data_IF_524514544875
#
_entry.id   IF_524514544875
#
_cell.length_a   1.000
_cell.length_b   1.000
_cell.length_c   1.000
_cell.angle_alpha   90.00
_cell.angle_beta   90.00
_cell.angle_gamma   90.00
#
_symmetry.space_group_name_H-M   'P 1'
#
loop_
_entity.id
_entity.type
_entity.pdbx_description
1 polymer ?
#
# COMPACT_ATOMS: atom_id res chain seq x y z
N UNK A 1 -8.88 -11.21 -5.77
CA UNK A 1 -7.75 -10.47 -7.41
C UNK A 1 -6.72 -9.79 -6.67
N UNK A 2 -6.53 -9.00 -6.04
CA UNK A 2 -5.22 -8.48 -4.81
C UNK A 2 -4.86 -9.71 -4.79
N UNK A 3 -5.35 -10.94 -4.59
CA UNK A 3 -4.95 -12.56 -3.92
C UNK A 3 -3.89 -12.67 -4.61
N UNK A 4 -4.13 -12.56 -5.93
CA UNK A 4 -2.48 -12.92 -6.88
C UNK A 4 -1.33 -12.41 -6.62
N UNK A 5 -1.23 -10.96 -5.95
CA UNK A 5 -0.57 -10.36 -5.75
C UNK A 5 0.21 -10.67 -4.23
N UNK A 6 -0.44 -11.06 -3.68
CA UNK A 6 -0.80 -10.81 -2.27
C UNK A 6 0.70 -11.72 -1.57
N UNK A 7 1.40 -13.08 -2.34
CA UNK A 7 2.83 -13.51 -2.05
C UNK A 7 3.69 -12.64 -2.19
N UNK A 8 4.06 -11.87 -3.41
CA UNK A 8 4.67 -11.00 -3.87
C UNK A 8 4.46 -9.48 -2.60
N UNK A 9 3.45 -9.11 -2.02
CA UNK A 9 3.41 -8.28 -1.16
C UNK A 9 3.30 -8.65 0.06
N UNK A 10 3.41 -9.20 0.60
CA UNK A 10 3.32 -9.91 1.80
C UNK A 10 5.13 -10.07 1.99
N UNK A 11 5.72 -10.38 1.13
CA UNK A 11 7.49 -10.89 0.95
C UNK A 11 7.99 -9.47 1.22
N UNK A 12 7.56 -8.48 0.22
CA UNK A 12 7.93 -6.94 -0.01
C UNK A 12 7.09 -6.02 1.91
N UNK A 13 6.71 -6.41 2.47
CA UNK A 13 6.31 -6.21 3.99
C UNK A 13 7.01 -6.80 4.81
N UNK A 14 7.32 -7.89 4.72
CA UNK A 14 8.20 -8.83 5.66
C UNK A 14 9.76 -8.44 5.25
N UNK A 15 10.16 -7.50 3.95
CA UNK A 15 11.69 -7.24 3.95
C UNK A 15 11.81 -5.95 4.25
N UNK A 16 10.53 -5.48 4.00
CA UNK A 16 10.69 -4.06 4.66
C UNK A 16 10.66 -4.10 6.30
N UNK A 17 10.12 -4.72 6.80
CA UNK A 17 10.26 -4.96 8.55
C UNK A 17 11.29 -5.12 9.12
N UNK A 18 12.18 -6.41 8.06
CA UNK A 18 13.35 -6.30 8.19
C UNK A 18 14.07 -5.59 8.29
N UNK A 19 13.85 -4.62 7.55
CA UNK A 19 15.35 -3.71 7.18
C UNK A 19 14.87 -2.68 8.57
N UNK A 20 13.85 -2.68 9.07
CA UNK A 20 13.34 -1.33 9.98
C UNK A 20 14.54 -1.24 11.23
N UNK A 21 15.14 -0.21 11.91
CA UNK A 21 16.06 -0.02 12.65
C UNK A 21 15.19 -0.03 14.43
N UNK A 22 15.89 0.08 15.51
CA UNK A 22 15.23 0.96 16.37
C UNK A 22 14.88 2.15 16.32
N UNK A 23 14.92 2.85 15.71
CA UNK A 23 14.65 3.93 15.40
C UNK A 23 14.00 4.81 14.25
N UNK A 24 12.98 3.59 13.74
CA UNK A 24 12.13 3.48 13.19
C UNK A 24 10.56 3.31 13.95
N UNK A 25 9.99 4.16 13.95
CA UNK A 25 8.50 4.38 14.40
C UNK A 25 7.39 3.01 13.86
N UNK A 26 7.49 3.59 12.47
CA UNK A 26 6.66 2.99 11.95
C UNK A 26 6.82 2.85 10.52
N UNK A 27 5.70 2.29 9.83
CA UNK A 27 5.59 2.07 8.27
C UNK A 27 4.28 2.86 7.79
N UNK A 28 4.10 3.36 6.97
CA UNK A 28 3.09 4.05 6.41
C UNK A 28 3.43 4.05 4.76
N UNK A 29 2.00 3.13 4.28
CA UNK A 29 1.66 2.14 2.81
C UNK A 29 0.57 3.81 2.42
N UNK A 30 1.36 4.37 1.17
CA UNK A 30 0.51 5.38 0.66
C UNK A 30 -0.35 4.66 -0.62
N UNK A 31 -1.60 5.11 -0.90
CA UNK A 31 -2.04 4.82 -1.71
C UNK A 31 -2.65 5.67 -3.10
N UNK A 32 -1.72 5.99 -4.28
CA UNK A 32 -1.96 6.36 -5.28
C UNK A 32 -2.99 5.95 -6.07
N UNK A 33 -4.02 5.89 -6.16
CA UNK A 33 -4.79 6.17 -7.57
C UNK A 33 -4.69 7.43 -8.41
N UNK A 34 -5.10 6.39 -9.62
CA UNK A 34 -4.65 7.75 -10.68
C UNK A 34 -5.68 8.47 -11.14
N UNK A 35 -4.99 10.19 -11.61
CA UNK A 35 -5.86 11.20 -11.23
C UNK A 35 -6.89 11.11 -12.47
N UNK A 36 -6.30 10.37 -13.43
CA UNK A 36 -7.44 10.45 -15.02
C UNK A 36 -8.46 9.26 -14.81
N UNK A 37 -8.89 8.74 -13.67
CA UNK A 37 -9.95 7.75 -12.86
C UNK A 37 -10.07 6.35 -14.11
N UNK A 38 -8.82 6.06 -14.50
CA UNK A 38 -8.84 4.81 -15.74
C UNK A 38 -9.27 3.67 -14.62
N UNK A 39 -8.70 3.66 -13.52
CA UNK A 39 -8.76 2.77 -13.08
C UNK A 39 -7.32 1.48 -11.95
N UNK A 40 -6.31 2.58 -12.85
CA UNK A 40 -4.99 2.55 -12.78
C UNK A 40 -4.57 3.18 -11.04
N UNK A 41 -3.81 2.06 -10.35
CA UNK A 41 -3.01 2.78 -9.00
C UNK A 41 -2.13 1.92 -8.36
N UNK A 42 -1.31 2.69 -7.71
CA UNK A 42 0.15 2.35 -7.11
C UNK A 42 0.23 2.30 -5.47
N UNK A 43 0.45 1.36 -4.85
CA UNK A 43 0.77 0.97 -3.21
C UNK A 43 2.34 1.15 -2.75
N UNK A 44 2.60 2.06 -2.27
CA UNK A 44 4.24 2.35 -1.61
C UNK A 44 4.12 2.50 -0.20
N UNK A 45 5.17 1.74 0.01
CA UNK A 45 5.37 2.10 1.50
C UNK A 45 6.84 2.65 2.05
N UNK A 46 6.48 3.37 3.17
CA UNK A 46 7.78 4.57 3.14
C UNK A 46 7.81 4.34 4.90
N UNK A 47 9.02 4.52 5.27
CA UNK A 47 9.33 4.48 6.63
C UNK A 47 8.79 5.66 7.57
N UNK A 48 8.31 5.66 8.90
CA UNK A 48 8.57 6.72 9.51
C UNK A 48 9.39 6.69 11.01
N UNK A 49 9.98 7.78 11.41
CA UNK A 49 11.25 8.29 12.02
C UNK A 49 12.18 8.50 12.26
N UNK A 50 13.28 8.17 12.50
CA UNK A 50 14.54 8.81 13.10
C UNK A 50 15.75 8.51 11.59
N UNK A 51 15.34 7.16 11.30
CA UNK A 51 16.13 6.43 9.93
C UNK A 51 15.37 6.45 8.63
N UNK A 52 14.15 7.06 8.43
CA UNK A 52 13.16 6.82 7.07
C UNK A 52 13.57 7.52 6.06
N UNK A 53 14.27 8.18 5.96
CA UNK A 53 15.16 9.14 4.71
C UNK A 53 15.99 8.04 4.66
N UNK A 54 16.75 7.29 5.37
CA UNK A 54 18.24 6.65 4.75
C UNK A 54 17.69 4.67 4.25
N UNK A 55 16.59 4.81 4.88
CA UNK A 55 16.00 3.35 4.83
C UNK A 55 15.71 3.61 3.47
N UNK A 56 14.70 4.35 3.34
CA UNK A 56 13.79 4.58 1.96
C UNK A 56 14.53 4.58 0.96
N UNK A 57 15.24 5.58 0.88
CA UNK A 57 16.77 5.51 0.11
C UNK A 57 17.44 4.08 -0.62
N UNK A 58 17.36 3.44 0.67
CA UNK A 58 18.26 2.19 0.40
C UNK A 58 17.06 0.67 -0.35
N UNK A 59 15.90 1.12 0.33
CA UNK A 59 14.93 0.12 -0.51
C UNK A 59 14.74 0.31 -1.75
N UNK A 60 14.48 1.59 -1.88
CA UNK A 60 14.85 2.09 -2.92
C UNK A 60 13.14 1.67 -4.13
N UNK A 61 13.05 1.23 -5.48
CA UNK A 61 11.68 0.25 -5.95
C UNK A 61 11.15 -0.79 -4.70
N UNK A 62 12.21 -1.42 -4.09
CA UNK A 62 11.12 -2.23 -3.23
C UNK A 62 10.01 -2.08 -2.50
N UNK A 63 10.01 -0.64 -2.03
CA UNK A 63 8.75 -0.11 -1.17
C UNK A 63 7.03 -0.20 -2.62
N UNK A 64 7.82 0.30 -3.43
CA UNK A 64 6.91 -0.32 -4.40
C UNK A 64 5.94 -1.95 -4.11
N UNK A 65 4.84 -1.61 -3.14
CA UNK A 65 4.55 -3.12 -2.96
C UNK A 65 3.51 -3.60 -4.27
N UNK A 66 2.37 -2.93 -4.99
CA UNK A 66 1.97 -2.90 -5.65
C UNK A 66 1.90 -1.98 -7.08
N UNK A 67 1.63 -2.03 -8.11
CA UNK A 67 1.17 -0.99 -9.37
C UNK A 67 0.33 -2.12 -10.35
N UNK A 68 -0.88 -1.68 -9.97
CA UNK A 68 -1.74 -1.84 -11.22
C UNK A 68 -2.10 -1.43 -12.50
N UNK A 69 -1.38 -1.72 -13.47
CA UNK A 69 -1.22 -0.80 -14.79
C UNK A 69 -2.58 -1.78 -15.52
N UNK A 70 -2.70 -0.56 -16.92
CA UNK A 70 -3.52 -1.18 -17.59
C UNK A 70 -2.68 -1.88 -19.00
N UNK A 71 -2.94 -3.08 -19.64
CA UNK A 71 -2.24 -3.62 -20.53
C UNK A 71 -2.43 -3.97 -21.48
N UNK A 72 -2.44 -4.40 -22.71
CA UNK A 72 -3.03 -4.83 -23.75
C UNK A 72 -4.11 -6.06 -23.75
N UNK A 73 -3.49 -7.10 -22.32
CA UNK A 73 -4.35 -8.18 -21.86
C UNK A 73 -5.13 -7.93 -20.59
N UNK A 74 -5.89 -6.40 -20.70
CA UNK A 74 -6.35 -5.95 -19.62
C UNK A 74 -5.69 -5.14 -18.31
N UNK A 75 -6.07 -5.57 -17.14
CA UNK A 75 -5.22 -4.98 -16.00
C UNK A 75 -4.21 -6.32 -15.47
N UNK A 76 -2.96 -5.40 -15.09
CA UNK A 76 -1.97 -6.23 -14.38
C UNK A 76 -1.77 -5.56 -13.17
N UNK A 77 -1.74 -6.20 -11.95
CA UNK A 77 -2.26 -7.41 -11.82
C UNK A 77 -4.17 -7.39 -11.96
N UNK A 78 -5.01 -8.59 -12.57
CA UNK A 78 -6.50 -8.40 -12.50
C UNK A 78 -6.41 -7.63 -11.09
N UNK A 79 -7.81 -6.57 -11.76
CA UNK A 79 -8.71 -6.08 -10.77
C UNK A 79 -10.17 -5.69 -11.34
N UNK A 80 -11.56 -5.45 -10.92
CA UNK A 80 -12.80 -5.39 -11.74
C UNK A 80 -12.63 -4.03 -12.44
N UNK A 81 -13.24 -3.82 -13.53
CA UNK A 81 -13.09 -2.22 -14.00
C UNK A 81 -14.38 -1.91 -13.17
N UNK A 82 -13.93 -0.05 -13.06
CA UNK A 82 -14.48 0.61 -12.45
C UNK A 82 -15.99 0.51 -13.37
N UNK A 83 -16.92 0.13 -12.41
CA UNK A 83 -18.36 1.09 -12.83
C UNK A 83 -18.83 2.30 -13.08
N UNK A 84 -19.24 2.50 -14.18
CA UNK A 84 -19.94 4.03 -14.95
C UNK A 84 -20.31 4.70 -14.36
N UNK A 85 -20.98 4.23 -13.40
CA UNK A 85 -21.76 5.13 -12.79
C UNK A 85 -21.11 5.88 -11.52
N UNK A 86 -19.78 5.48 -10.74
CA UNK A 86 -18.58 5.73 -10.43
C UNK A 86 -18.07 6.83 -10.48
N UNK A 87 -17.93 7.86 -9.36
CA UNK A 87 -17.04 8.96 -9.55
C UNK A 87 -15.47 8.73 -9.65
N UNK A 88 -14.72 9.64 -10.17
CA UNK A 88 -13.23 9.54 -9.43
C UNK A 88 -12.83 9.30 -7.98
N UNK A 89 -13.89 10.29 -7.00
CA UNK A 89 -13.18 10.65 -5.94
C UNK A 89 -14.42 9.00 -4.93
N UNK A 90 -15.47 8.54 -5.47
CA UNK A 90 -15.88 7.25 -4.86
C UNK A 90 -15.01 6.21 -5.27
N UNK A 91 -14.35 5.90 -6.63
CA UNK A 91 -13.47 5.00 -6.67
C UNK A 91 -11.95 5.47 -5.75
N UNK A 92 -11.67 6.25 -5.32
CA UNK A 92 -10.18 6.60 -4.12
C UNK A 92 -10.84 6.32 -2.68
N UNK A 93 -12.23 6.38 -3.19
CA UNK A 93 -12.65 5.64 -1.40
C UNK A 93 -12.77 4.02 -1.67
N UNK A 94 -13.55 3.63 -2.43
CA UNK A 94 -13.23 2.33 -2.40
C UNK A 94 -12.26 1.61 -2.59
N UNK A 95 -10.94 2.15 -3.25
CA UNK A 95 -9.11 1.19 -3.48
C UNK A 95 -9.01 1.21 -1.94
N UNK A 96 -8.81 2.97 -1.31
CA UNK A 96 -8.68 2.59 -0.06
C UNK A 96 -9.03 1.69 0.63
N UNK A 97 -10.71 1.56 1.01
CA UNK A 97 -10.71 0.68 1.72
C UNK A 97 -10.59 -0.78 1.23
N UNK A 98 -10.62 -1.02 0.23
CA UNK A 98 -10.31 -2.50 -0.19
C UNK A 98 -8.84 -3.04 0.18
N UNK A 99 -7.76 -1.95 -0.40
CA UNK A 99 -6.00 -1.81 -0.42
C UNK A 99 -5.67 -1.94 1.49
N UNK A 100 -6.76 -0.99 2.25
CA UNK A 100 -6.44 -1.40 3.56
C UNK A 100 -6.72 -2.47 3.79
N UNK A 101 -8.22 -2.91 3.79
CA UNK A 101 -8.52 -4.36 4.07
C UNK A 101 -7.47 -5.47 3.85
N UNK A 102 -7.10 -5.43 2.79
CA UNK A 102 -6.12 -6.16 1.71
C UNK A 102 -5.10 -6.79 2.91
N UNK A 103 -3.92 -5.29 3.00
CA UNK A 103 -3.27 -5.22 3.93
C UNK A 103 -3.35 -5.45 5.04
N UNK A 104 -4.32 -5.41 6.04
CA UNK A 104 -4.18 -5.92 6.96
C UNK A 104 -4.29 -7.07 7.37
N UNK A 105 -4.30 -8.21 6.24
CA UNK A 105 -3.97 -9.74 6.34
C UNK A 105 -2.72 -9.95 6.26
N UNK A 106 -2.08 -9.26 5.19
CA UNK A 106 -0.98 -9.39 4.86
C UNK A 106 0.22 -8.89 5.49
N UNK A 107 -0.15 -7.81 6.15
CA UNK A 107 1.22 -6.86 7.21
C UNK A 107 1.69 -7.70 8.06
N UNK A 108 2.93 -8.20 8.05
CA UNK A 108 3.96 -9.46 9.16
C UNK A 108 3.03 -9.16 10.74
N UNK A 109 3.00 -10.33 11.53
CA UNK A 109 2.43 -10.46 13.27
C UNK A 109 4.22 -9.54 13.53
N UNK A 110 3.85 -8.77 14.07
CA UNK A 110 4.45 -7.88 14.97
C UNK A 110 5.37 -8.48 15.85
N UNK A 111 6.51 -8.18 15.50
CA UNK A 111 7.79 -8.57 16.68
C UNK A 111 8.74 -7.36 16.65
N UNK A 112 7.78 -6.24 16.29
CA UNK A 112 9.39 -5.02 16.50
C UNK A 112 8.92 -3.73 16.73
N UNK A 113 7.78 -3.81 16.86
CA UNK A 113 6.78 -2.80 17.57
C UNK A 113 6.76 -1.40 16.92
N UNK A 114 6.53 -1.53 15.12
CA UNK A 114 6.31 -0.97 14.28
C UNK A 114 4.98 -0.48 14.54
N UNK A 115 4.34 0.62 14.23
CA UNK A 115 2.69 0.74 13.57
C UNK A 115 2.92 0.64 12.48
N UNK A 116 1.55 -0.17 11.80
CA UNK A 116 1.93 0.53 10.07
C UNK A 116 0.31 0.98 9.90
N UNK A 117 0.08 1.61 8.89
CA UNK A 117 -0.75 2.71 8.67
C UNK A 117 -0.94 2.98 6.90
N UNK A 118 -2.59 2.89 6.49
CA UNK A 118 -2.70 2.93 5.22
C UNK A 118 -3.53 4.47 5.37
N UNK A 119 -2.66 5.29 4.30
CA UNK A 119 -3.33 6.74 3.91
C UNK A 119 -3.19 6.84 2.58
N UNK A 120 -3.92 7.96 2.05
CA UNK A 120 -3.74 8.82 1.00
C UNK A 120 -2.96 10.13 1.04
N UNK A 121 -1.25 10.06 0.02
CA UNK A 121 -0.66 11.04 0.20
C UNK A 121 -0.72 12.55 -0.13
N UNK A 122 -2.48 12.78 -0.64
CA UNK A 122 -2.93 13.74 -0.45
C UNK A 122 -3.31 14.30 0.66
N UNK A 123 -3.67 13.49 1.59
CA UNK A 123 -4.53 13.52 3.31
C UNK A 123 -6.13 13.36 3.01
N UNK A 124 -6.65 13.11 1.70
CA UNK A 124 -8.15 13.16 1.57
C UNK A 124 -8.72 12.42 2.60
N UNK A 125 -7.93 10.49 2.62
CA UNK A 125 -8.67 9.92 3.74
C UNK A 125 -7.98 10.01 5.12
N UNK A 126 -8.76 9.76 6.05
CA UNK A 126 -7.64 9.37 7.26
C UNK A 126 -6.97 8.26 7.59
N UNK A 127 -5.44 8.88 8.20
CA UNK A 127 -5.17 7.27 8.30
C UNK A 127 -5.45 5.81 8.71
N UNK A 128 -5.44 4.56 8.32
CA UNK A 128 -5.76 3.66 8.61
C UNK A 128 -4.97 2.68 9.26
N UNK A 129 -5.07 2.00 10.59
CA UNK A 129 -3.91 1.01 11.20
C UNK A 129 -4.44 -0.45 10.59
N UNK A 130 -3.30 -0.94 10.20
CA UNK A 130 -3.44 -2.07 9.51
C UNK A 130 -2.46 -3.40 10.36
N UNK A 131 -2.84 -4.43 9.85
CA UNK A 131 -2.25 -5.80 10.62
C UNK A 131 -2.47 -5.89 12.40
N UNK A 132 -1.72 -6.96 12.87
CA UNK A 132 -2.25 -7.07 14.30
C UNK A 132 -2.05 -6.13 15.24
N UNK A 133 -3.32 -5.56 15.62
CA UNK A 133 -3.32 -4.18 16.66
C UNK A 133 -4.21 -3.03 15.69
N UNK A 134 -4.73 -3.30 14.56
CA UNK A 134 -5.04 -2.28 13.95
C UNK A 134 -6.72 -2.34 13.82
#
# INVERSE_FOLDING_TARGET
MLDTASPDVARRLAAIRDTATERTDGVVIDVFPDQDGEGTFAVWARFEGGDAFTLDRRLGDERQLLAVVRSEHGWTPPVPDRPASWSTAHLGDVLFDVVAEWLDALVPPDGTGLYWEVTTPDGAQERRPVGPGG
#
